data_IF_029928841155
#
_entry.id   IF_029928841155
#
_cell.length_a   1.000
_cell.length_b   1.000
_cell.length_c   1.000
_cell.angle_alpha   90.00
_cell.angle_beta   90.00
_cell.angle_gamma   90.00
#
_symmetry.space_group_name_H-M   'P 1'
#
loop_
_entity.id
_entity.type
_entity.pdbx_description
1 polymer ?
#
# COMPACT_ATOMS: atom_id res chain seq x y z
N UNK A 1 29.74 -18.96 -50.45
CA UNK A 1 29.70 -18.14 -51.76
C UNK A 1 29.56 -16.33 -50.84
N UNK A 2 30.37 -15.68 -50.72
CA UNK A 2 31.43 -14.70 -50.90
C UNK A 2 30.66 -13.41 -50.53
N UNK A 3 31.00 -12.57 -49.46
CA UNK A 3 32.26 -11.98 -49.34
C UNK A 3 31.68 -10.54 -49.93
N UNK A 4 31.14 -8.87 -49.29
CA UNK A 4 32.38 -8.36 -48.57
C UNK A 4 31.88 -7.22 -48.09
N UNK A 5 32.87 -7.24 -47.00
CA UNK A 5 32.82 -5.83 -46.51
C UNK A 5 33.81 -4.53 -47.19
N UNK A 6 33.04 -3.30 -46.91
CA UNK A 6 33.79 -2.12 -46.98
C UNK A 6 34.14 -1.12 -45.80
N UNK A 7 34.99 -0.93 -45.31
CA UNK A 7 34.93 0.43 -44.69
C UNK A 7 35.87 1.67 -45.34
N UNK A 8 35.90 2.36 -44.38
CA UNK A 8 36.79 3.78 -44.76
C UNK A 8 36.14 4.98 -44.45
N UNK A 9 36.50 6.13 -43.80
CA UNK A 9 37.53 6.15 -42.36
C UNK A 9 37.94 7.84 -42.81
N UNK A 10 37.55 8.72 -41.60
CA UNK A 10 38.22 9.76 -41.04
C UNK A 10 38.29 11.25 -41.56
N UNK A 11 37.62 11.80 -40.63
CA UNK A 11 39.05 13.37 -39.77
C UNK A 11 38.50 14.39 -40.71
N UNK A 12 38.39 15.22 -39.31
CA UNK A 12 38.31 16.77 -39.95
C UNK A 12 37.66 17.76 -39.24
N UNK A 13 38.92 18.07 -38.18
CA UNK A 13 38.71 19.49 -36.94
C UNK A 13 39.21 20.80 -37.53
N UNK A 14 38.72 21.25 -36.69
CA UNK A 14 38.91 23.00 -36.99
C UNK A 14 38.08 23.63 -36.20
N UNK A 15 39.08 24.21 -35.41
CA UNK A 15 38.73 25.68 -33.99
C UNK A 15 38.97 27.15 -34.56
N UNK A 16 37.97 27.57 -34.07
CA UNK A 16 37.84 29.20 -33.98
C UNK A 16 36.48 29.88 -33.26
N UNK A 17 36.36 30.32 -32.55
CA UNK A 17 36.84 31.55 -31.38
C UNK A 17 36.59 32.89 -31.50
N UNK A 18 36.11 33.46 -30.68
CA UNK A 18 35.58 34.81 -30.14
C UNK A 18 34.90 35.63 -30.93
N UNK A 19 33.93 36.17 -30.21
CA UNK A 19 33.93 37.54 -30.22
C UNK A 19 32.69 38.33 -28.93
N UNK A 20 33.06 39.21 -28.20
CA UNK A 20 32.34 39.59 -27.23
C UNK A 20 31.65 40.55 -27.40
N UNK A 21 30.11 40.90 -27.01
CA UNK A 21 29.59 41.86 -27.31
C UNK A 21 28.47 42.36 -26.55
N UNK A 22 28.85 43.40 -25.92
CA UNK A 22 28.29 44.25 -24.76
C UNK A 22 26.91 44.32 -24.84
N UNK A 23 25.39 44.61 -23.67
CA UNK A 23 24.72 45.31 -23.43
C UNK A 23 24.43 46.02 -23.91
N UNK A 24 22.33 46.05 -23.81
CA UNK A 24 21.90 47.13 -23.26
C UNK A 24 20.66 46.39 -22.45
N UNK A 25 20.20 47.47 -21.55
CA UNK A 25 19.02 47.32 -20.76
C UNK A 25 17.88 47.98 -21.21
N UNK A 26 17.25 47.50 -21.31
CA UNK A 26 15.26 48.10 -21.70
C UNK A 26 14.67 47.44 -20.53
N UNK A 27 14.61 48.63 -19.79
CA UNK A 27 13.48 48.35 -18.74
C UNK A 27 11.87 48.78 -19.29
N UNK A 28 11.06 47.24 -19.37
CA UNK A 28 9.61 47.49 -19.52
C UNK A 28 9.07 47.20 -18.25
N UNK A 29 8.21 47.89 -17.79
CA UNK A 29 7.79 47.81 -17.11
C UNK A 29 5.94 47.35 -17.56
N UNK A 30 6.02 45.54 -17.44
CA UNK A 30 4.60 45.15 -17.61
C UNK A 30 3.71 45.28 -16.63
N UNK A 31 2.59 45.31 -16.33
CA UNK A 31 1.18 45.31 -15.47
C UNK A 31 1.29 44.02 -15.06
N UNK A 32 0.73 44.05 -13.42
CA UNK A 32 0.52 42.99 -12.51
C UNK A 32 -0.77 41.95 -13.45
N UNK A 33 -0.59 41.00 -13.91
CA UNK A 33 -1.17 40.22 -13.74
C UNK A 33 -0.52 38.60 -12.59
N UNK A 34 -1.25 38.55 -12.12
CA UNK A 34 -0.86 37.87 -10.56
C UNK A 34 -1.05 36.34 -11.19
N UNK A 35 0.03 35.73 -11.42
CA UNK A 35 0.76 34.45 -11.63
C UNK A 35 0.83 33.87 -10.25
N UNK A 36 -0.22 32.88 -10.18
CA UNK A 36 0.19 32.14 -8.66
C UNK A 36 1.37 31.38 -9.54
N UNK A 37 2.25 31.71 -8.61
CA UNK A 37 3.47 30.86 -8.56
C UNK A 37 3.16 29.01 -8.31
N UNK A 38 3.28 28.60 -9.27
CA UNK A 38 2.98 27.18 -8.91
C UNK A 38 3.76 26.23 -8.03
N UNK A 39 2.73 25.63 -7.48
CA UNK A 39 3.29 24.74 -6.24
C UNK A 39 4.14 24.21 -6.35
N UNK A 40 5.49 24.47 -6.11
CA UNK A 40 7.17 24.02 -6.37
C UNK A 40 7.20 22.77 -5.60
N UNK A 41 7.18 21.54 -6.32
CA UNK A 41 7.83 20.17 -5.54
C UNK A 41 7.98 20.61 -3.84
N UNK A 42 6.89 20.20 -3.49
CA UNK A 42 6.41 20.20 -1.71
C UNK A 42 8.20 19.39 -1.18
N UNK A 43 9.00 19.86 -1.41
CA UNK A 43 10.17 19.37 0.10
C UNK A 43 10.12 20.16 0.86
N UNK A 44 8.83 19.62 1.72
CA UNK A 44 8.37 20.19 3.20
C UNK A 44 9.40 19.89 4.35
N UNK A 45 9.86 20.79 4.58
CA UNK A 45 10.39 21.23 5.73
C UNK A 45 10.04 20.07 6.46
N UNK A 46 10.76 19.18 7.17
CA UNK A 46 10.29 17.65 8.13
C UNK A 46 10.61 18.45 9.53
N UNK A 47 8.71 18.85 9.98
CA UNK A 47 8.91 19.21 11.15
C UNK A 47 8.62 18.43 12.00
N UNK A 48 9.15 18.08 13.19
CA UNK A 48 8.90 16.86 14.12
C UNK A 48 9.23 15.49 14.19
N UNK A 49 10.34 15.32 12.77
CA UNK A 49 10.79 14.31 12.20
C UNK A 49 10.83 13.70 13.39
N UNK A 50 11.77 13.70 14.94
CA UNK A 50 11.90 12.51 15.62
C UNK A 50 10.55 12.13 15.92
N UNK A 51 9.64 12.85 16.83
CA UNK A 51 8.40 11.98 17.06
C UNK A 51 7.59 11.17 15.79
N UNK A 52 7.77 11.30 14.97
CA UNK A 52 7.22 10.75 13.67
C UNK A 52 8.04 9.30 13.54
N UNK A 53 9.52 9.31 13.50
CA UNK A 53 9.93 8.26 13.32
C UNK A 53 10.24 7.46 15.25
N UNK A 54 9.61 8.20 15.77
CA UNK A 54 9.22 6.99 16.95
C UNK A 54 7.84 6.46 17.15
N UNK A 55 7.17 6.94 16.81
CA UNK A 55 5.68 6.30 16.65
C UNK A 55 5.98 5.38 15.18
N UNK A 56 7.04 5.57 14.24
CA UNK A 56 7.27 4.26 13.03
C UNK A 56 7.73 2.87 13.80
N UNK A 57 9.27 3.45 14.64
CA UNK A 57 9.36 2.72 15.62
C UNK A 57 9.03 1.65 16.60
N UNK A 58 8.13 2.21 17.26
CA UNK A 58 6.95 1.72 18.17
C UNK A 58 6.37 0.69 17.80
N UNK A 59 5.93 0.87 16.26
CA UNK A 59 5.10 -0.49 15.39
C UNK A 59 6.02 -1.41 15.26
N UNK A 60 7.21 -1.23 15.16
CA UNK A 60 8.21 -2.28 15.07
C UNK A 60 8.43 -3.06 16.06
N UNK A 61 8.55 -2.31 17.31
CA UNK A 61 8.47 -3.17 18.48
C UNK A 61 7.09 -3.56 19.08
N UNK A 62 6.36 -3.38 18.99
CA UNK A 62 5.04 -3.99 19.12
C UNK A 62 4.19 -5.35 18.17
N UNK A 63 5.01 -5.35 16.82
CA UNK A 63 5.10 -6.30 16.23
C UNK A 63 6.02 -7.76 16.79
N UNK A 64 7.59 -6.77 17.00
CA UNK A 64 8.51 -7.71 17.35
C UNK A 64 7.27 -8.73 18.69
N UNK A 65 7.33 -8.09 19.73
CA UNK A 65 6.84 -8.41 21.00
C UNK A 65 5.67 -9.29 20.94
N UNK A 66 4.66 -9.01 19.51
CA UNK A 66 3.31 -9.85 19.70
C UNK A 66 3.61 -11.24 18.79
N UNK A 67 4.95 -11.27 17.86
CA UNK A 67 4.97 -12.47 17.36
C UNK A 67 6.77 -12.98 17.55
N UNK A 68 6.79 -12.38 18.82
CA UNK A 68 7.88 -13.25 19.70
C UNK A 68 9.27 -12.75 18.98
N UNK A 69 9.73 -12.39 18.39
CA UNK A 69 10.24 -11.89 18.00
C UNK A 69 11.84 -10.86 18.34
N UNK A 70 13.14 -11.77 18.60
CA UNK A 70 14.27 -10.73 19.07
C UNK A 70 15.21 -9.84 17.75
N UNK A 71 14.76 -10.48 16.58
CA UNK A 71 15.59 -10.29 15.54
C UNK A 71 14.84 -9.04 14.39
N UNK A 72 14.05 -8.92 14.93
CA UNK A 72 13.10 -7.37 14.17
C UNK A 72 13.84 -6.44 14.03
N UNK A 73 15.00 -5.89 12.75
CA UNK A 73 15.28 -4.45 13.38
C UNK A 73 14.22 -3.24 12.40
N UNK A 74 14.22 -2.45 12.70
CA UNK A 74 13.46 -0.88 11.52
C UNK A 74 14.42 -0.73 10.59
N UNK A 75 13.50 -0.49 9.25
CA UNK A 75 14.73 -0.13 8.12
C UNK A 75 14.42 1.37 8.57
N UNK A 76 15.34 2.14 8.16
CA UNK A 76 15.06 4.02 8.23
C UNK A 76 14.04 4.29 7.02
N UNK A 77 13.41 4.98 7.70
CA UNK A 77 12.29 5.94 6.80
C UNK A 77 12.26 7.04 7.58
N UNK A 78 12.44 7.66 6.48
CA UNK A 78 11.78 9.71 6.34
C UNK A 78 10.42 9.90 6.60
N UNK A 79 9.82 9.80 8.22
CA UNK A 79 8.80 10.73 8.35
C UNK A 79 8.51 11.76 9.02
N UNK A 80 7.51 12.89 8.12
CA UNK A 80 7.53 14.10 8.46
C UNK A 80 6.23 14.57 8.74
N UNK A 81 6.38 15.96 9.70
CA UNK A 81 5.15 16.35 9.85
C UNK A 81 5.12 17.44 8.74
N UNK A 82 4.01 17.85 8.06
CA UNK A 82 3.51 18.57 6.84
C UNK A 82 2.61 19.16 7.03
N UNK A 83 3.39 20.67 7.01
CA UNK A 83 2.18 22.43 6.75
C UNK A 83 1.70 21.97 6.37
N UNK A 84 0.62 21.93 6.49
CA UNK A 84 -1.36 22.29 5.35
C UNK A 84 -1.63 23.33 5.18
N UNK A 85 -1.27 24.36 6.13
CA UNK A 85 -1.72 25.85 5.80
C UNK A 85 -2.13 26.98 4.30
N UNK A 86 -1.08 26.02 3.16
CA UNK A 86 -1.49 26.56 2.26
C UNK A 86 -2.71 25.81 1.26
N UNK A 87 -3.32 25.27 1.85
CA UNK A 87 -4.45 24.17 1.50
C UNK A 87 -5.62 24.52 1.99
N UNK A 88 -5.53 25.36 3.37
CA UNK A 88 -6.76 25.99 4.29
C UNK A 88 -7.38 27.22 3.65
N UNK A 89 -9.21 26.28 3.64
CA UNK A 89 -10.26 27.17 3.13
C UNK A 89 -11.10 26.49 3.81
N UNK A 90 -12.55 27.63 3.33
CA UNK A 90 -13.88 27.28 4.01
C UNK A 90 -14.54 26.42 2.75
N UNK A 91 -15.51 25.75 2.84
CA UNK A 91 -16.57 24.98 1.78
C UNK A 91 -16.93 26.37 0.99
N UNK A 92 -16.79 26.35 -0.79
CA UNK A 92 -17.50 27.14 -1.30
C UNK A 92 -19.23 27.21 -1.00
N UNK A 93 -19.75 29.05 -0.53
CA UNK A 93 -20.53 29.19 -0.40
C UNK A 93 -21.07 28.63 0.81
N UNK A 94 -20.35 28.39 1.53
CA UNK A 94 -20.98 27.51 2.83
C UNK A 94 -21.51 26.17 2.72
N UNK A 95 -21.64 25.52 2.20
CA UNK A 95 -21.83 24.21 1.40
C UNK A 95 -20.87 23.55 1.78
N UNK A 96 -20.44 22.10 1.42
CA UNK A 96 -19.65 21.07 1.92
C UNK A 96 -18.59 21.00 1.03
N UNK A 97 -17.16 20.43 1.56
CA UNK A 97 -16.00 20.17 0.44
C UNK A 97 -16.60 19.07 -0.73
N UNK A 98 -16.21 19.22 -1.55
CA UNK A 98 -16.33 18.51 -2.85
C UNK A 98 -14.77 17.22 -2.63
N UNK A 99 -14.81 16.09 -1.91
CA UNK A 99 -13.90 15.36 -2.39
C UNK A 99 -14.03 14.35 -3.30
N UNK A 100 -12.97 13.81 -4.49
CA UNK A 100 -12.74 13.03 -4.94
C UNK A 100 -12.34 11.43 -4.53
N UNK A 101 -12.54 10.59 -4.87
CA UNK A 101 -12.47 9.35 -4.41
C UNK A 101 -11.88 8.25 -5.69
N UNK A 102 -10.35 8.39 -6.07
CA UNK A 102 -10.16 7.33 -7.00
C UNK A 102 -9.99 5.93 -6.64
N UNK A 103 -11.10 5.24 -7.28
CA UNK A 103 -10.93 4.03 -6.08
C UNK A 103 -10.33 2.63 -7.09
N UNK A 104 -9.62 1.86 -6.36
CA UNK A 104 -9.22 0.43 -7.24
C UNK A 104 -10.39 -0.25 -7.97
N UNK A 105 -11.32 -0.23 -7.13
CA UNK A 105 -12.72 -1.11 -7.25
C UNK A 105 -12.58 -2.08 -6.35
N UNK A 106 -14.03 -2.81 -6.67
CA UNK A 106 -14.41 -3.92 -5.87
C UNK A 106 -13.86 -5.37 -5.83
N UNK A 107 -12.46 -5.42 -6.39
CA UNK A 107 -12.14 -6.64 -7.33
C UNK A 107 -11.89 -8.00 -5.80
N UNK A 108 -11.86 -7.38 -4.72
CA UNK A 108 -11.95 -8.64 -3.61
C UNK A 108 -12.91 -7.86 -2.20
N UNK A 109 -13.23 -8.69 -1.53
CA UNK A 109 -13.85 -7.62 -0.18
C UNK A 109 -13.24 -6.72 0.44
N UNK A 110 -12.01 -7.02 0.51
CA UNK A 110 -11.55 -5.46 0.93
C UNK A 110 -11.28 -4.44 0.07
N UNK A 111 -11.33 -3.75 -1.07
CA UNK A 111 -12.16 -3.51 -1.90
C UNK A 111 -13.22 -2.61 -1.58
N UNK A 112 -13.94 -3.91 -1.70
CA UNK A 112 -15.32 -3.38 -1.32
C UNK A 112 -15.27 -2.92 0.57
N UNK A 113 -14.99 -3.57 1.18
CA UNK A 113 -15.16 -2.78 2.73
C UNK A 113 -14.69 -1.31 2.65
N UNK A 114 -13.52 -1.58 1.82
CA UNK A 114 -13.09 -0.09 1.96
C UNK A 114 -13.61 1.14 1.17
N UNK A 115 -14.27 0.76 0.17
CA UNK A 115 -15.47 1.76 -0.19
C UNK A 115 -16.35 1.74 0.62
N UNK A 116 -17.44 1.26 1.08
CA UNK A 116 -18.30 1.30 1.76
C UNK A 116 -17.38 1.90 3.07
N UNK A 117 -16.46 1.51 3.72
CA UNK A 117 -16.17 2.70 4.76
C UNK A 117 -16.11 4.22 4.51
N UNK A 118 -15.53 4.27 3.03
CA UNK A 118 -15.50 5.47 2.91
C UNK A 118 -16.19 6.18 2.77
N UNK A 119 -17.22 5.51 2.03
CA UNK A 119 -18.52 6.05 2.11
C UNK A 119 -19.42 6.73 3.32
N UNK A 120 -19.33 5.24 4.02
CA UNK A 120 -19.70 5.79 5.76
C UNK A 120 -19.41 6.99 6.49
N UNK A 121 -17.80 7.20 6.48
CA UNK A 121 -17.46 8.07 7.06
C UNK A 121 -17.74 9.56 6.09
N UNK A 122 -17.75 9.51 4.72
CA UNK A 122 -18.24 10.90 3.81
C UNK A 122 -19.54 11.11 4.11
N UNK A 123 -20.48 10.42 4.52
CA UNK A 123 -22.24 10.74 4.91
C UNK A 123 -21.44 11.07 6.45
N UNK A 124 -21.22 10.36 7.43
CA UNK A 124 -20.75 11.31 8.98
C UNK A 124 -20.48 12.23 8.89
N UNK A 125 -19.92 13.32 8.03
CA UNK A 125 -18.67 14.59 7.90
C UNK A 125 -19.57 15.37 6.93
N UNK A 126 -20.30 14.97 6.20
CA UNK A 126 -21.36 15.51 5.47
C UNK A 126 -20.63 16.20 4.25
N UNK A 127 -19.77 15.42 3.81
CA UNK A 127 -18.88 15.97 2.38
C UNK A 127 -19.43 15.43 1.47
N UNK A 128 -19.57 16.61 -0.35
CA UNK A 128 -19.26 16.28 -1.22
C UNK A 128 -18.57 14.92 -1.72
N UNK A 129 -19.14 13.84 -2.47
CA UNK A 129 -18.25 12.38 -3.07
C UNK A 129 -18.36 12.51 -4.51
N UNK A 130 -17.32 13.14 -4.93
CA UNK A 130 -17.62 12.70 -6.47
C UNK A 130 -16.19 11.55 -6.50
N UNK A 131 -16.87 10.45 -7.21
CA UNK A 131 -16.47 8.84 -7.05
C UNK A 131 -16.16 8.44 -8.44
N UNK A 132 -14.91 7.41 -8.44
CA UNK A 132 -14.90 6.99 -9.64
C UNK A 132 -13.90 5.23 -9.51
N UNK A 133 -14.41 4.26 -10.31
CA UNK A 133 -13.80 2.86 -9.40
C UNK A 133 -13.05 2.80 -10.88
N UNK A 134 -11.77 2.29 -10.83
CA UNK A 134 -10.79 1.69 -12.00
C UNK A 134 -11.52 -0.28 -12.12
N UNK A 135 -11.95 -0.64 -11.53
CA UNK A 135 -12.62 -1.96 -11.24
C UNK A 135 -11.45 -3.20 -11.60
N UNK A 136 -10.35 -2.23 -11.39
CA UNK A 136 -9.22 -3.77 -11.00
C UNK A 136 -8.06 -3.24 -12.80
N UNK A 137 -8.80 -2.41 -13.25
CA UNK A 137 -7.99 -1.99 -14.48
C UNK A 137 -7.63 -0.62 -14.30
N UNK A 138 -5.78 -0.79 -14.31
CA UNK A 138 -4.92 0.52 -14.28
C UNK A 138 -5.31 1.58 -15.30
N UNK A 139 -5.38 1.18 -16.74
CA UNK A 139 -5.37 2.48 -17.23
C UNK A 139 -6.89 3.06 -16.80
N UNK A 140 -8.26 2.66 -17.00
CA UNK A 140 -8.88 2.61 -16.52
C UNK A 140 -8.61 3.71 -15.49
N UNK A 141 -8.05 3.66 -14.01
CA UNK A 141 -7.39 4.23 -12.87
C UNK A 141 -7.11 6.10 -13.62
N UNK A 142 -5.98 5.75 -14.63
CA UNK A 142 -5.64 7.05 -15.03
C UNK A 142 -6.29 8.02 -15.76
N UNK A 143 -7.52 7.51 -16.27
CA UNK A 143 -8.08 8.16 -17.26
C UNK A 143 -9.24 8.79 -16.06
N UNK A 144 -9.40 7.57 -14.73
CA UNK A 144 -10.74 8.32 -13.91
C UNK A 144 -9.77 9.68 -13.10
N UNK A 145 -8.57 9.68 -12.55
CA UNK A 145 -7.72 10.74 -11.80
C UNK A 145 -7.82 11.79 -12.85
N UNK A 146 -7.82 11.89 -13.72
CA UNK A 146 -7.65 13.50 -15.07
C UNK A 146 -9.15 13.84 -14.61
N UNK A 147 -10.22 13.13 -15.21
CA UNK A 147 -11.51 12.95 -14.96
C UNK A 147 -11.71 13.70 -13.45
N UNK A 148 -11.72 13.26 -12.74
CA UNK A 148 -11.97 13.76 -11.21
C UNK A 148 -10.98 14.92 -10.88
N UNK A 149 -9.91 15.48 -11.34
CA UNK A 149 -9.15 16.54 -10.89
C UNK A 149 -9.85 17.53 -12.15
N UNK A 150 -10.01 17.34 -13.06
CA UNK A 150 -10.90 18.65 -14.50
C UNK A 150 -12.38 19.12 -13.25
N UNK A 151 -12.64 18.24 -12.52
CA UNK A 151 -13.83 18.42 -11.32
C UNK A 151 -13.44 19.47 -10.32
N UNK A 152 -12.09 19.83 -10.12
CA UNK A 152 -11.94 20.99 -9.28
C UNK A 152 -12.03 20.44 -8.16
N UNK A 153 -12.13 19.20 -7.38
CA UNK A 153 -12.28 18.56 -5.63
C UNK A 153 -11.37 19.71 -5.24
N UNK A 154 -11.85 19.59 -3.40
CA UNK A 154 -10.86 20.55 -2.64
C UNK A 154 -9.89 19.72 -2.10
N UNK A 155 -10.16 18.08 -2.34
CA UNK A 155 -9.00 17.19 -1.73
C UNK A 155 -9.13 15.75 -3.09
N UNK A 156 -8.22 15.35 -2.66
CA UNK A 156 -8.51 14.17 -3.82
C UNK A 156 -7.62 12.33 -2.89
N UNK A 157 -8.70 11.95 -2.70
CA UNK A 157 -7.41 10.65 -2.18
C UNK A 157 -7.59 9.34 -3.23
N UNK A 158 -6.74 8.82 -3.57
CA UNK A 158 -6.52 7.81 -4.50
C UNK A 158 -6.27 6.23 -3.93
N UNK A 159 -6.69 5.26 -4.23
CA UNK A 159 -6.21 4.02 -3.96
C UNK A 159 -5.39 3.86 -4.60
N UNK A 160 -3.90 4.02 -4.80
CA UNK A 160 -2.95 3.02 -6.09
C UNK A 160 -3.25 2.07 -6.57
N UNK A 161 -3.53 1.46 -7.93
CA UNK A 161 -3.17 0.16 -8.78
C UNK A 161 -1.85 -0.11 -8.81
N UNK A 162 -0.43 0.61 -8.68
CA UNK A 162 0.30 0.73 -9.54
C UNK A 162 1.45 2.36 -9.22
N UNK A 163 2.47 1.84 -9.69
CA UNK A 163 3.02 3.34 -10.19
C UNK A 163 2.95 4.34 -11.29
N UNK A 164 1.98 3.49 -12.41
CA UNK A 164 1.78 4.05 -13.56
C UNK A 164 0.95 5.16 -13.67
N UNK A 165 0.06 5.37 -12.44
CA UNK A 165 -0.66 6.72 -11.72
C UNK A 165 0.31 7.77 -11.47
N UNK A 166 1.42 7.92 -11.55
CA UNK A 166 2.20 8.64 -10.58
C UNK A 166 2.25 10.72 -11.48
N UNK A 167 2.48 10.18 -12.80
CA UNK A 167 1.96 11.39 -13.56
C UNK A 167 0.67 12.29 -12.86
N UNK A 168 -0.25 11.46 -13.43
CA UNK A 168 -1.98 11.66 -12.95
C UNK A 168 -1.76 12.72 -11.58
N UNK A 169 -1.55 12.00 -10.41
CA UNK A 169 -0.69 12.42 -8.86
C UNK A 169 -0.42 13.76 -9.12
N UNK A 170 0.72 13.56 -9.71
CA UNK A 170 1.18 14.72 -10.01
C UNK A 170 0.62 15.89 -10.83
N UNK A 171 0.04 15.76 -12.11
CA UNK A 171 -0.59 16.67 -12.41
C UNK A 171 -1.96 17.20 -11.35
N UNK A 172 -2.53 16.23 -10.19
CA UNK A 172 -3.56 17.15 -10.13
C UNK A 172 -2.71 17.67 -8.58
N UNK A 173 -1.82 17.48 -8.15
CA UNK A 173 -1.10 18.75 -7.10
C UNK A 173 -0.63 19.57 -7.89
N UNK A 174 -0.77 19.70 -9.34
CA UNK A 174 0.35 21.12 -9.85
C UNK A 174 -1.12 21.97 -10.13
N UNK A 175 -2.58 21.36 -10.38
CA UNK A 175 -3.69 22.11 -10.08
C UNK A 175 -4.18 22.62 -8.57
N UNK A 176 -3.33 22.31 -7.46
CA UNK A 176 -3.47 23.19 -6.30
C UNK A 176 -4.29 21.70 -5.48
N UNK A 177 -4.43 20.80 -6.11
CA UNK A 177 -5.41 19.80 -5.58
C UNK A 177 -4.63 18.88 -4.76
N UNK A 178 -4.92 19.46 -3.11
CA UNK A 178 -4.37 18.06 -2.09
C UNK A 178 -4.43 16.59 -2.33
N UNK A 179 -3.20 15.46 -2.86
CA UNK A 179 -3.68 13.93 -2.74
C UNK A 179 -3.49 13.54 -1.48
N UNK A 180 -3.99 12.50 -1.14
CA UNK A 180 -4.20 11.65 0.15
C UNK A 180 -3.59 10.32 -0.55
N UNK A 181 -2.57 9.31 -0.40
CA UNK A 181 -2.81 8.26 -1.13
C UNK A 181 -2.97 6.66 -0.08
N UNK A 182 -3.92 6.24 -0.17
CA UNK A 182 -4.60 5.13 0.85
C UNK A 182 -4.02 4.20 0.43
N UNK A 183 -3.91 3.05 1.25
CA UNK A 183 -3.62 2.09 1.26
C UNK A 183 -2.17 1.71 0.53
N UNK A 184 -2.46 2.06 -0.68
CA UNK A 184 -0.96 1.52 -1.85
C UNK A 184 0.45 2.88 -1.40
N UNK A 185 1.15 2.93 -2.18
CA UNK A 185 2.22 3.90 -1.79
C UNK A 185 2.56 3.83 -3.31
N UNK A 186 3.53 5.65 -3.38
CA UNK A 186 4.12 5.47 -5.02
C UNK A 186 5.37 6.35 -4.27
N UNK A 187 5.84 6.58 -5.55
CA UNK A 187 7.12 7.17 -5.73
C UNK A 187 7.26 8.82 -4.31
N UNK A 188 8.02 9.25 -4.03
CA UNK A 188 8.37 10.08 -3.03
C UNK A 188 7.85 11.18 -3.75
N UNK A 189 8.68 11.80 -5.17
CA UNK A 189 8.26 12.57 -5.85
C UNK A 189 6.66 12.80 -6.38
N UNK A 190 5.68 12.12 -5.87
CA UNK A 190 4.43 11.33 -6.49
C UNK A 190 3.57 12.69 -6.83
N UNK A 191 3.75 13.83 -5.32
CA UNK A 191 3.32 15.16 -5.25
C UNK A 191 2.13 14.72 -4.13
N UNK A 192 1.84 13.74 -3.79
CA UNK A 192 1.17 13.45 -2.61
C UNK A 192 1.37 13.72 -1.97
N UNK A 193 0.80 14.69 -0.52
CA UNK A 193 0.57 15.22 0.46
C UNK A 193 0.90 14.26 1.77
N UNK A 194 -0.11 13.25 1.99
CA UNK A 194 0.22 12.00 2.54
C UNK A 194 -0.26 10.62 2.35
N UNK A 195 0.52 9.96 2.55
CA UNK A 195 -0.41 8.42 2.14
C UNK A 195 -0.06 8.06 3.72
N UNK A 196 -1.49 7.24 3.74
CA UNK A 196 -2.34 6.25 4.91
C UNK A 196 -1.87 5.26 4.39
N UNK A 197 -1.20 4.04 4.81
CA UNK A 197 -0.62 3.14 4.81
C UNK A 197 -0.44 2.26 5.85
N UNK A 198 0.17 0.66 5.85
CA UNK A 198 0.19 0.08 6.54
C UNK A 198 2.24 -0.12 6.47
N UNK A 199 2.82 -0.59 7.53
CA UNK A 199 4.38 -1.00 6.78
C UNK A 199 4.66 -1.81 6.44
N UNK A 200 4.96 -1.61 5.07
CA UNK A 200 4.71 -3.52 4.00
C UNK A 200 6.42 -4.00 4.31
N UNK A 201 7.45 -2.78 4.45
CA UNK A 201 8.54 -3.05 4.71
C UNK A 201 9.19 -4.00 6.56
N UNK A 202 7.80 -3.77 7.57
CA UNK A 202 7.71 -4.18 8.66
C UNK A 202 7.18 -5.94 8.57
N UNK A 203 5.61 -6.10 7.56
CA UNK A 203 5.40 -6.88 7.64
C UNK A 203 5.78 -7.83 6.80
N UNK A 204 6.59 -7.74 5.48
CA UNK A 204 7.36 -8.84 5.17
C UNK A 204 8.55 -8.92 5.60
N UNK A 205 8.98 -8.00 6.59
CA UNK A 205 10.34 -8.71 7.16
C UNK A 205 9.94 -9.60 8.62
N UNK A 206 8.48 -9.42 9.42
CA UNK A 206 8.36 -10.01 10.45
C UNK A 206 8.09 -11.16 9.77
N UNK A 207 7.21 -11.30 9.40
CA UNK A 207 6.90 -12.54 8.71
C UNK A 207 7.57 -13.91 8.06
N UNK A 208 8.85 -13.19 7.77
CA UNK A 208 9.91 -13.55 7.24
C UNK A 208 10.80 -14.38 8.69
N UNK A 209 11.14 -13.30 9.69
CA UNK A 209 11.64 -13.78 10.63
C UNK A 209 10.77 -14.79 11.61
N UNK A 210 9.67 -14.32 11.63
CA UNK A 210 8.63 -15.54 12.28
C UNK A 210 8.87 -17.04 11.51
N UNK A 211 8.68 -16.94 10.62
CA UNK A 211 8.65 -18.22 9.94
C UNK A 211 10.53 -18.71 10.21
N UNK A 212 11.47 -18.13 9.50
CA UNK A 212 12.88 -18.39 9.95
C UNK A 212 13.22 -19.06 11.51
N UNK A 213 12.17 -18.59 12.53
CA UNK A 213 12.05 -18.99 13.93
C UNK A 213 11.60 -20.04 14.03
N UNK A 214 10.42 -20.55 13.42
CA UNK A 214 9.39 -21.31 13.51
C UNK A 214 10.13 -22.97 12.90
N UNK A 215 10.68 -22.80 11.84
CA UNK A 215 11.86 -23.81 10.84
C UNK A 215 13.33 -24.30 11.63
N UNK A 216 12.96 -23.19 13.05
CA UNK A 216 15.22 -23.36 13.79
C UNK A 216 15.83 -22.79 12.25
N UNK A 217 15.29 -21.66 11.75
CA UNK A 217 16.57 -21.10 10.86
C UNK A 217 17.51 -22.12 8.96
N UNK A 218 16.22 -23.42 8.84
CA UNK A 218 16.87 -23.85 7.87
C UNK A 218 15.29 -24.48 7.47
N UNK A 219 15.10 -25.03 5.67
CA UNK A 219 14.29 -25.38 5.25
C UNK A 219 13.96 -24.96 3.78
N UNK A 220 12.92 -25.52 3.42
CA UNK A 220 12.18 -25.43 1.76
C UNK A 220 10.80 -24.18 1.91
N UNK A 221 10.87 -23.24 1.71
CA UNK A 221 10.11 -22.45 2.29
C UNK A 221 9.58 -21.71 0.31
N UNK A 222 8.57 -21.74 0.25
CA UNK A 222 7.51 -20.72 -0.82
C UNK A 222 7.20 -19.20 -0.46
N UNK A 223 7.34 -18.63 -1.26
CA UNK A 223 6.84 -17.11 -1.14
C UNK A 223 5.27 -17.42 -1.94
N UNK A 224 4.37 -16.67 -1.42
CA UNK A 224 3.02 -16.33 -1.75
C UNK A 224 2.95 -15.00 -1.87
N UNK A 225 3.38 -13.84 -2.92
CA UNK A 225 2.83 -12.73 -3.30
C UNK A 225 1.00 -12.45 -3.67
N UNK A 226 1.14 -11.27 -3.39
CA UNK A 226 -0.43 -10.59 -4.29
C UNK A 226 0.13 -10.60 -5.85
N UNK A 227 -0.59 -9.30 -6.11
CA UNK A 227 -0.26 -9.16 -7.72
C UNK A 227 0.84 -8.94 -8.06
N UNK A 228 1.47 -9.23 -9.29
CA UNK A 228 2.87 -9.13 -10.05
C UNK A 228 2.65 -7.26 -10.11
N UNK A 229 3.87 -6.67 -10.22
CA UNK A 229 4.25 -5.43 -10.12
C UNK A 229 3.47 -4.47 -9.49
N UNK A 230 2.64 -5.00 -8.01
CA UNK A 230 1.80 -3.90 -7.61
C UNK A 230 2.69 -3.55 -6.25
N UNK A 231 3.12 -2.05 -6.42
CA UNK A 231 4.02 -1.97 -5.09
C UNK A 231 4.19 -2.49 -3.63
N UNK A 232 2.67 -2.30 -3.41
CA UNK A 232 2.65 -3.10 -2.06
C UNK A 232 3.05 -4.05 -1.59
N UNK A 233 2.88 -5.32 -2.88
CA UNK A 233 3.25 -6.53 -3.33
C UNK A 233 4.67 -6.81 -3.05
N UNK A 234 5.49 -5.95 -3.56
CA UNK A 234 6.66 -6.11 -4.24
C UNK A 234 7.60 -5.60 -3.08
N UNK A 235 7.36 -4.29 -2.52
CA UNK A 235 8.06 -4.48 -1.05
C UNK A 235 7.99 -5.01 0.24
N UNK A 236 6.56 -5.81 0.45
CA UNK A 236 6.98 -6.82 1.21
C UNK A 236 7.11 -7.98 0.82
N UNK A 237 7.33 -8.48 -0.25
CA UNK A 237 8.47 -9.91 -1.09
C UNK A 237 9.97 -8.79 -1.19
N UNK A 238 10.02 -8.63 -1.26
CA UNK A 238 12.08 -7.33 -1.26
C UNK A 238 12.58 -7.61 0.10
N UNK A 239 11.01 -7.41 1.50
CA UNK A 239 11.85 -6.84 2.54
C UNK A 239 11.96 -8.56 2.98
N UNK A 240 11.11 -9.35 2.69
CA UNK A 240 10.94 -10.86 3.24
C UNK A 240 12.79 -11.59 2.67
N UNK A 241 12.97 -10.99 1.58
CA UNK A 241 13.92 -12.10 1.06
C UNK A 241 14.84 -11.47 1.35
N UNK A 242 15.08 -9.57 1.67
CA UNK A 242 16.69 -9.39 2.57
C UNK A 242 16.47 -10.22 4.06
N UNK A 243 15.49 -10.63 4.80
CA UNK A 243 15.71 -11.47 5.65
C UNK A 243 16.02 -12.86 5.27
N UNK A 244 15.45 -13.62 4.41
CA UNK A 244 15.74 -14.55 4.10
C UNK A 244 17.14 -15.24 4.07
N UNK A 245 17.59 -13.91 2.95
CA UNK A 245 19.27 -14.00 3.14
C UNK A 245 20.35 -14.17 3.84
N UNK A 246 19.59 -13.98 4.87
CA UNK A 246 20.69 -13.47 6.26
C UNK A 246 20.87 -15.19 6.71
N UNK A 247 19.71 -16.30 6.05
CA UNK A 247 19.76 -17.49 6.74
C UNK A 247 20.15 -18.53 5.49
N UNK A 248 21.76 -19.17 5.49
CA UNK A 248 22.06 -19.63 4.24
C UNK A 248 21.27 -21.30 4.29
N UNK A 249 20.84 -21.72 5.33
CA UNK A 249 20.24 -22.60 5.06
C UNK A 249 18.64 -22.75 5.09
N UNK A 250 17.92 -21.78 4.66
CA UNK A 250 16.56 -21.51 4.29
C UNK A 250 17.00 -21.23 2.63
N UNK A 251 16.02 -22.30 1.86
CA UNK A 251 15.88 -21.93 0.32
C UNK A 251 14.77 -21.05 0.05
N UNK A 252 14.79 -20.20 -0.30
CA UNK A 252 13.08 -19.71 -1.43
C UNK A 252 13.11 -20.71 -2.32
N UNK A 253 12.60 -21.54 -2.61
CA UNK A 253 12.23 -22.48 -3.16
C UNK A 253 11.76 -21.51 -4.81
N UNK A 254 10.71 -20.83 -4.48
CA UNK A 254 9.58 -20.14 -5.71
C UNK A 254 9.02 -18.90 -4.67
N UNK A 255 8.81 -17.85 -5.41
CA UNK A 255 7.88 -16.69 -5.76
C UNK A 255 6.44 -17.38 -6.63
N UNK A 256 5.61 -17.25 -6.19
CA UNK A 256 4.39 -17.15 -6.87
C UNK A 256 2.92 -15.98 -6.63
N UNK A 257 2.64 -15.34 -7.57
CA UNK A 257 1.83 -14.36 -7.36
C UNK A 257 0.63 -15.10 -7.45
N UNK A 258 -0.68 -14.67 -6.44
CA UNK A 258 -2.14 -15.54 -5.92
C UNK A 258 -3.11 -14.47 -6.40
N UNK A 259 -2.84 -12.97 -7.19
CA UNK A 259 -3.38 -12.22 -7.44
C UNK A 259 -4.57 -11.78 -5.76
N UNK A 260 -4.29 -11.76 -4.55
CA UNK A 260 -4.83 -11.93 -3.60
C UNK A 260 -6.04 -12.82 -3.56
N UNK A 261 -6.08 -14.12 -4.43
CA UNK A 261 -7.53 -15.02 -4.58
C UNK A 261 -7.38 -15.99 -3.96
N UNK A 262 -7.69 -16.41 -3.74
CA UNK A 262 -8.48 -17.94 -2.88
C UNK A 262 -8.61 -19.04 -3.85
N UNK A 263 -8.92 -18.33 -4.95
CA UNK A 263 -8.97 -19.60 -6.00
C UNK A 263 -7.76 -19.75 -6.64
N UNK A 264 -7.31 -18.65 -7.24
CA UNK A 264 -5.57 -19.11 -7.65
C UNK A 264 -4.37 -19.63 -6.82
N UNK A 265 -4.59 -18.89 -5.80
CA UNK A 265 -4.14 -19.19 -4.48
C UNK A 265 -4.26 -21.07 -4.39
N UNK A 266 -5.47 -21.23 -4.14
CA UNK A 266 -5.54 -22.91 -4.37
C UNK A 266 -4.69 -23.63 -5.16
N UNK A 267 -4.73 -23.41 -6.78
CA UNK A 267 -4.61 -23.95 -7.75
C UNK A 267 -2.58 -24.15 -7.42
N UNK A 268 -2.32 -22.28 -7.42
CA UNK A 268 -0.61 -22.32 -6.59
C UNK A 268 -0.31 -23.71 -5.78
N UNK A 269 -1.11 -23.76 -4.87
CA UNK A 269 -0.69 -24.78 -3.91
C UNK A 269 -0.61 -26.09 -3.78
N UNK A 270 -1.94 -26.67 -4.60
CA UNK A 270 -1.78 -27.72 -5.41
C UNK A 270 -0.88 -27.96 -6.26
N UNK A 271 0.32 -27.13 -6.89
CA UNK A 271 1.20 -27.45 -7.87
C UNK A 271 2.22 -27.45 -6.70
N UNK A 272 2.41 -26.51 -5.47
CA UNK A 272 3.56 -26.77 -4.65
C UNK A 272 3.27 -28.44 -4.01
N UNK A 273 2.42 -28.94 -3.59
CA UNK A 273 2.25 -30.07 -3.29
C UNK A 273 2.55 -31.15 -4.11
N UNK A 274 3.05 -30.89 -5.10
CA UNK A 274 3.06 -32.19 -5.96
C UNK A 274 4.65 -31.67 -6.63
N UNK A 275 5.35 -30.37 -6.64
CA UNK A 275 6.77 -29.92 -7.22
C UNK A 275 7.38 -29.92 -5.31
N UNK A 276 7.14 -29.32 -4.59
CA UNK A 276 7.63 -29.64 -3.27
C UNK A 276 6.94 -30.53 -2.17
N UNK A 277 7.09 -31.83 -2.47
CA UNK A 277 6.50 -32.69 -1.25
C UNK A 277 6.75 -32.55 -0.04
N UNK A 278 7.67 -32.07 0.71
CA UNK A 278 8.80 -32.04 1.29
C UNK A 278 8.92 -29.88 1.73
N UNK A 279 7.73 -29.27 1.22
CA UNK A 279 7.65 -27.59 1.60
C UNK A 279 7.59 -27.52 3.54
N UNK A 280 8.26 -26.77 3.68
CA UNK A 280 8.61 -26.48 5.52
C UNK A 280 7.97 -25.48 5.66
N UNK A 281 7.31 -24.56 5.08
CA UNK A 281 7.19 -23.09 5.24
C UNK A 281 6.64 -22.43 3.99
N UNK A 282 5.44 -21.73 4.17
CA UNK A 282 4.86 -20.44 3.33
C UNK A 282 4.58 -18.86 3.94
N UNK A 283 6.13 -18.20 2.96
CA UNK A 283 5.21 -17.22 3.48
C UNK A 283 4.15 -16.14 2.73
N UNK A 284 3.93 -15.48 3.25
CA UNK A 284 2.34 -14.92 2.14
C UNK A 284 2.56 -13.47 2.87
N UNK A 285 2.03 -12.41 1.95
CA UNK A 285 1.19 -11.47 2.17
C UNK A 285 -0.31 -11.46 2.11
N UNK A 286 -0.74 -12.51 2.25
CA UNK A 286 -2.32 -12.38 2.13
C UNK A 286 -2.83 -13.52 2.66
N UNK A 287 -3.49 -13.22 3.45
CA UNK A 287 -4.83 -14.22 4.54
C UNK A 287 -5.65 -14.84 3.64
N UNK A 288 -6.16 -14.09 2.91
CA UNK A 288 -7.40 -14.17 2.16
C UNK A 288 -7.28 -14.86 1.04
N UNK A 289 -5.87 -14.81 0.29
CA UNK A 289 -5.19 -15.91 -0.65
C UNK A 289 -4.97 -17.32 -0.05
N UNK A 290 -4.74 -16.90 1.59
CA UNK A 290 -4.00 -18.08 2.19
C UNK A 290 -5.82 -19.14 2.30
N UNK A 291 -6.44 -18.87 2.25
CA UNK A 291 -7.34 -19.43 2.69
C UNK A 291 -7.52 -20.76 1.68
N UNK A 292 -7.04 -20.39 0.22
CA UNK A 292 -7.27 -21.35 -0.71
C UNK A 292 -5.87 -22.61 -0.85
N UNK A 293 -4.81 -21.86 0.05
CA UNK A 293 -4.02 -22.62 0.66
C UNK A 293 -4.28 -24.17 1.53
N UNK A 294 -4.93 -23.53 2.53
CA UNK A 294 -5.17 -24.37 3.78
C UNK A 294 -6.69 -25.23 3.01
N UNK A 295 -7.06 -25.19 2.14
CA UNK A 295 -8.27 -25.60 1.61
C UNK A 295 -7.14 -26.93 0.48
N UNK A 296 -6.56 -26.38 -0.15
CA UNK A 296 -5.36 -27.45 -1.05
C UNK A 296 -4.81 -28.57 0.00
N UNK A 297 -4.22 -28.24 0.91
CA UNK A 297 -3.82 -29.08 1.78
C UNK A 297 -4.29 -29.86 2.60
N UNK A 298 -5.60 -29.69 2.51
CA UNK A 298 -6.58 -30.13 3.63
C UNK A 298 -7.03 -31.20 2.72
N UNK A 299 -7.38 -30.97 1.39
CA UNK A 299 -8.01 -31.43 0.14
C UNK A 299 -6.97 -33.05 -0.13
N UNK A 300 -5.94 -32.49 -0.29
CA UNK A 300 -4.57 -33.30 -0.62
C UNK A 300 -4.40 -34.35 0.77
N UNK A 301 -5.10 -34.42 2.32
CA UNK A 301 -4.49 -35.12 3.06
C UNK A 301 -3.62 -34.97 3.48
N UNK A 302 -2.55 -33.89 3.53
CA UNK A 302 -1.30 -32.93 4.17
C UNK A 302 -1.29 -31.66 4.87
N UNK A 303 -0.52 -32.32 5.80
CA UNK A 303 -0.49 -31.07 6.60
C UNK A 303 -0.20 -29.61 6.35
N UNK A 304 -0.54 -28.90 6.75
CA UNK A 304 -0.35 -27.41 6.08
C UNK A 304 0.55 -26.96 6.96
N UNK A 305 1.96 -26.33 5.91
CA UNK A 305 3.14 -25.67 6.60
C UNK A 305 2.76 -24.65 7.48
N UNK A 306 3.91 -24.23 8.38
CA UNK A 306 3.49 -23.16 9.15
C UNK A 306 3.75 -22.09 7.82
N UNK A 307 2.51 -21.19 8.19
CA UNK A 307 2.15 -19.80 7.26
C UNK A 307 1.98 -18.36 7.60
N UNK A 308 1.99 -17.24 7.00
CA UNK A 308 2.03 -16.11 7.34
C UNK A 308 0.99 -15.37 6.04
N UNK A 309 0.12 -14.23 6.45
CA UNK A 309 -0.73 -13.39 5.71
C UNK A 309 -1.37 -12.48 6.20
N UNK A 310 -2.17 -11.35 6.05
CA UNK A 310 -3.12 -10.65 6.70
C UNK A 310 -4.73 -11.42 7.26
N UNK A 311 -4.50 -11.11 8.28
CA UNK A 311 -6.52 -11.43 8.93
C UNK A 311 -7.65 -11.28 8.40
N UNK A 312 -8.20 -12.49 8.13
CA UNK A 312 -9.37 -12.34 7.69
C UNK A 312 -10.03 -13.29 7.94
N UNK A 313 -11.66 -13.08 8.79
CA UNK A 313 -12.13 -14.13 9.22
C UNK A 313 -12.16 -15.46 8.86
N UNK A 314 -12.71 -15.43 7.28
CA UNK A 314 -12.69 -17.01 6.56
C UNK A 314 -11.43 -17.52 7.18
N UNK A 315 -9.74 -17.25 6.94
CA UNK A 315 -9.01 -18.16 7.08
C UNK A 315 -8.90 -18.36 8.60
N UNK A 316 -8.91 -17.57 9.85
CA UNK A 316 -9.18 -18.20 11.15
C UNK A 316 -10.47 -18.96 11.30
N UNK A 317 -11.48 -18.94 10.78
CA UNK A 317 -12.38 -20.28 10.68
C UNK A 317 -12.13 -21.18 10.39
N UNK A 318 -11.53 -21.39 9.01
CA UNK A 318 -10.79 -22.38 8.82
C UNK A 318 -9.44 -23.32 8.99
N UNK A 319 -8.98 -22.48 9.90
CA UNK A 319 -7.70 -23.54 11.05
C UNK A 319 -7.81 -23.26 12.21
N UNK A 320 -9.26 -22.93 12.62
CA UNK A 320 -9.71 -22.87 14.23
C UNK A 320 -9.54 -24.39 14.47
N UNK A 321 -8.84 -24.75 15.55
CA UNK A 321 -9.14 -26.46 16.09
C UNK A 321 -8.39 -26.95 15.47
N UNK A 322 -7.40 -26.34 14.76
CA UNK A 322 -6.46 -27.47 13.73
C UNK A 322 -5.12 -27.32 14.27
N UNK A 323 -3.99 -27.67 13.82
CA UNK A 323 -2.58 -27.44 14.55
C UNK A 323 -1.68 -27.05 13.24
N UNK A 324 -2.12 -26.31 12.71
CA UNK A 324 -2.05 -25.08 11.58
C UNK A 324 -1.33 -23.78 12.39
N UNK A 325 -0.49 -23.60 12.24
CA UNK A 325 1.01 -22.47 12.76
C UNK A 325 0.68 -21.43 11.98
N UNK A 326 0.70 -20.06 12.43
CA UNK A 326 0.41 -19.62 11.68
C UNK A 326 0.91 -17.59 12.17
N UNK A 327 1.41 -16.93 11.22
CA UNK A 327 1.57 -15.46 12.44
C UNK A 327 0.59 -14.51 10.86
N UNK A 328 -0.30 -13.45 11.37
CA UNK A 328 -0.79 -12.65 10.70
C UNK A 328 -1.23 -11.47 11.33
N UNK A 329 -1.03 -10.35 10.49
CA UNK A 329 -1.48 -9.10 10.68
C UNK A 329 -2.94 -8.48 10.28
N UNK A 330 -3.49 -7.29 10.92
CA UNK A 330 -4.43 -6.84 10.30
C UNK A 330 -4.51 -6.37 8.93
N UNK A 331 -5.08 -6.55 8.19
CA UNK A 331 -4.97 -5.19 7.33
C UNK A 331 -6.42 -4.43 6.84
N UNK A 332 -6.82 -3.60 7.96
CA UNK A 332 -8.35 -3.37 8.20
C UNK A 332 -8.81 -2.44 6.73
N UNK A 333 -9.62 -2.54 6.07
CA UNK A 333 -10.12 -1.98 4.60
C UNK A 333 -10.58 -0.30 5.19
N UNK A 334 -10.95 -0.37 6.02
CA UNK A 334 -11.64 1.01 6.96
C UNK A 334 -10.60 1.89 6.99
N UNK A 335 -9.04 1.82 6.78
CA UNK A 335 -8.26 2.88 6.88
C UNK A 335 -8.90 3.77 5.55
N UNK A 336 -9.84 3.54 4.75
CA UNK A 336 -10.14 4.15 3.86
C UNK A 336 -10.94 5.85 4.39
N UNK A 337 -11.58 5.41 5.78
CA UNK A 337 -11.66 6.85 6.88
C UNK A 337 -11.08 7.60 7.25
N UNK A 338 -9.86 6.90 7.29
CA UNK A 338 -8.61 7.55 7.59
C UNK A 338 -8.03 8.61 6.97
N UNK A 339 -8.09 8.08 5.72
CA UNK A 339 -8.07 8.63 4.28
C UNK A 339 -8.70 9.70 4.01
N UNK A 340 -10.14 9.92 4.30
CA UNK A 340 -10.51 10.93 4.59
C UNK A 340 -10.47 12.07 5.15
N UNK A 341 -10.28 11.64 6.94
CA UNK A 341 -9.84 12.43 7.76
C UNK A 341 -9.09 12.94 7.77
N UNK A 342 -7.71 12.08 6.79
CA UNK A 342 -6.61 13.29 6.70
C UNK A 342 -6.57 14.27 5.49
N UNK A 343 -7.40 14.17 4.65
CA UNK A 343 -7.93 15.10 3.20
C UNK A 343 -8.65 16.24 4.02
N UNK A 344 -9.53 16.00 5.48
CA UNK A 344 -10.36 16.99 5.72
C UNK A 344 -9.38 17.80 6.92
N UNK A 345 -8.20 17.37 7.50
CA UNK A 345 -7.36 18.27 8.36
C UNK A 345 -6.36 18.78 7.33
N UNK A 346 -5.87 18.26 6.49
CA UNK A 346 -5.60 18.63 4.99
C UNK A 346 -6.44 20.12 4.65
N UNK A 347 -7.22 20.12 4.72
CA UNK A 347 -8.37 21.22 3.98
C UNK A 347 -8.52 22.23 5.24
N UNK A 348 -8.73 21.77 6.58
CA UNK A 348 -8.29 22.69 7.38
C UNK A 348 -7.24 23.47 8.19
N UNK A 349 -6.02 23.17 7.52
CA UNK A 349 -4.90 23.59 7.46
C UNK A 349 -3.93 23.23 8.76
N UNK A 350 -4.95 22.15 10.02
CA UNK A 350 -4.06 20.88 10.34
C UNK A 350 -3.01 20.15 9.80
N UNK A 351 -1.60 20.59 10.28
CA UNK A 351 -0.61 19.58 10.14
C UNK A 351 -1.03 17.95 10.23
N UNK A 352 -0.33 17.03 9.02
CA UNK A 352 -0.26 15.79 8.84
C UNK A 352 1.22 15.21 8.82
N UNK A 353 0.91 13.87 8.78
CA UNK A 353 2.31 13.21 8.34
C UNK A 353 2.34 12.77 6.88
N UNK A 354 3.85 12.79 6.50
CA UNK A 354 3.89 11.87 4.91
C UNK A 354 3.66 10.97 5.08
N UNK A 355 3.58 10.30 5.72
CA UNK A 355 3.02 9.17 6.09
C UNK A 355 2.43 8.76 7.21
N UNK A 356 1.13 8.34 7.26
CA UNK A 356 0.45 7.59 8.14
C UNK A 356 0.17 6.18 8.09
N UNK A 357 0.83 5.10 9.37
CA UNK A 357 0.34 3.80 9.46
C UNK A 357 -0.55 3.79 10.44
N UNK A 358 -1.38 2.77 9.66
CA UNK A 358 -2.45 2.72 10.67
C UNK A 358 -2.20 1.73 11.33
N UNK A 359 -3.07 1.32 12.36
CA UNK A 359 -2.31 0.27 13.67
C UNK A 359 -2.81 -1.20 13.41
N UNK A 360 -1.43 -1.94 12.94
CA UNK A 360 -1.91 -3.03 12.03
C UNK A 360 -1.34 -4.40 13.15
N UNK A 361 -2.55 -4.48 14.36
CA UNK A 361 -1.66 -5.38 14.92
C UNK A 361 -1.32 -7.05 14.12
N UNK A 362 -0.39 -7.29 15.19
CA UNK A 362 0.26 -8.69 14.67
C UNK A 362 0.00 -9.62 16.14
N UNK A 363 -0.55 -11.03 15.44
CA UNK A 363 -0.67 -12.23 15.87
C UNK A 363 -0.30 -14.05 15.43
N UNK A 364 -0.82 -14.89 16.43
CA UNK A 364 -0.04 -16.16 15.84
C UNK A 364 -1.00 -16.96 16.77
N UNK A 365 -1.18 -18.34 16.29
CA UNK A 365 -2.50 -18.98 16.08
C UNK A 365 -2.55 -18.78 18.00
N UNK A 366 -1.76 -18.70 18.71
CA UNK A 366 -1.84 -18.96 20.26
C UNK A 366 -2.52 -18.35 21.13
N UNK A 367 -2.92 -16.87 19.75
CA UNK A 367 -3.86 -15.31 20.45
C UNK A 367 -4.59 -15.28 19.08
N UNK A 368 -5.12 -15.87 18.52
CA UNK A 368 -5.93 -15.69 17.02
C UNK A 368 -7.57 -15.21 17.46
N UNK A 369 -7.66 -16.45 18.56
CA UNK A 369 -8.90 -16.94 19.33
C UNK A 369 -10.15 -15.88 19.55
N UNK A 370 -9.04 -14.44 19.93
CA UNK A 370 -9.69 -13.08 20.31
C UNK A 370 -10.58 -12.86 19.36
N UNK A 371 -10.16 -12.77 18.02
CA UNK A 371 -10.48 -12.39 16.62
C UNK A 371 -11.08 -12.78 15.88
N UNK A 372 -11.61 -13.95 15.82
CA UNK A 372 -12.72 -14.74 15.22
C UNK A 372 -14.13 -14.24 15.38
N UNK A 373 -14.98 -13.76 14.54
CA UNK A 373 -15.96 -13.76 14.58
C UNK A 373 -16.91 -14.40 14.20
N UNK A 374 -17.68 -15.19 14.96
CA UNK A 374 -18.57 -16.29 14.76
C UNK A 374 -19.98 -15.70 14.12
N UNK A 375 -20.35 -14.26 14.85
CA UNK A 375 -21.54 -13.49 14.24
C UNK A 375 -21.50 -13.22 12.58
N UNK A 376 -20.23 -13.17 12.48
CA UNK A 376 -19.76 -12.36 10.83
C UNK A 376 -19.40 -13.64 9.76
N UNK A 377 -19.55 -12.81 8.38
CA UNK A 377 -19.58 -13.42 7.43
C UNK A 377 -17.80 -13.67 7.48
N UNK A 378 -17.32 -14.41 6.50
CA UNK A 378 -15.92 -15.14 5.92
C UNK A 378 -15.07 -13.57 5.57
N UNK A 379 -15.64 -12.94 4.79
CA UNK A 379 -15.01 -11.80 4.10
C UNK A 379 -14.86 -10.58 4.84
N UNK A 380 -15.31 -10.63 6.21
CA UNK A 380 -14.49 -9.65 7.28
C UNK A 380 -12.94 -9.82 7.42
N UNK A 381 -12.74 -8.74 7.37
CA UNK A 381 -11.22 -8.42 7.79
C UNK A 381 -11.06 -8.35 9.71
N UNK A 382 -10.50 -9.16 10.52
CA UNK A 382 -10.13 -8.87 11.38
C UNK A 382 -9.00 -8.86 11.77
N UNK A 383 -8.95 -7.76 13.21
CA UNK A 383 -10.22 -6.92 13.82
C UNK A 383 -10.46 -5.79 13.25
N UNK A 384 -11.74 -5.39 13.14
CA UNK A 384 -12.24 -4.62 12.13
C UNK A 384 -12.74 -3.17 13.22
N UNK A 385 -12.36 -2.26 12.61
CA UNK A 385 -12.52 -0.84 13.79
C UNK A 385 -14.36 -0.14 13.76
N UNK A 386 -14.73 -0.71 12.37
CA UNK A 386 -16.41 -0.81 12.78
C UNK A 386 -17.04 -0.88 13.39
N UNK A 387 -18.46 -0.60 14.09
CA UNK A 387 -19.34 -1.08 14.63
C UNK A 387 -19.72 -1.90 14.28
N UNK A 388 -20.57 -2.96 15.32
CA UNK A 388 -21.14 -4.27 15.25
C UNK A 388 -22.27 -3.86 14.04
N UNK A 389 -22.81 -2.17 14.47
CA UNK A 389 -24.23 -2.15 13.85
C UNK A 389 -24.05 -1.52 12.27
N UNK A 390 -22.77 -1.25 11.72
CA UNK A 390 -21.93 -0.62 11.07
C UNK A 390 -22.06 -2.17 10.07
N UNK A 391 -21.29 -3.30 10.80
CA UNK A 391 -21.02 -4.46 9.93
C UNK A 391 -22.55 -5.12 9.78
N UNK A 392 -23.12 -5.08 10.52
CA UNK A 392 -25.05 -5.63 10.50
C UNK A 392 -25.29 -4.89 9.04
N UNK A 393 -25.14 -3.33 8.85
CA UNK A 393 -25.79 -2.39 7.99
C UNK A 393 -24.99 -2.92 6.56
N UNK A 394 -23.69 -3.17 6.48
CA UNK A 394 -23.41 -3.99 5.64
C UNK A 394 -23.29 -5.15 4.78
N UNK A 395 -24.15 -5.81 6.09
CA UNK A 395 -24.16 -7.17 5.42
C UNK A 395 -23.27 -8.33 6.04
N UNK A 396 -22.13 -7.64 6.65
CA UNK A 396 -21.09 -8.76 7.30
C UNK A 396 -20.96 -9.74 8.55
N UNK A 397 -22.34 -9.22 9.15
CA UNK A 397 -22.94 -9.74 10.90
C UNK A 397 -23.95 -10.07 10.77
N UNK A 398 -24.66 -10.33 11.60
CA UNK A 398 -25.94 -11.32 12.33
C UNK A 398 -26.12 -10.20 13.08
#
# INVERSE_FOLDING_TARGET
MKLNAVLISRRGRLLSAFAIGSAAMLVLAACASGEREGAGTVAADCVNADKAQELYTTAWASTADSLGLDNLVPVTEEVCEIDTSTWAHEPADGGSYKIAFAAQGPINSWGLLSEEAFKLRADELGVEVIYATANGDATTQVDNIQQLASQQPDAMIVVPMGAGITGQVQAAAKLGIPVVLCSGILPEDSGAVSTVTRQYDLLGSAYAEWLVAKLGGKGEVAMLSGLAGVPTAEYQAAAAKVVFAKYPDIDVVTLQYTEWSPTVAKTVAENLIIQYPELDGIWSDSGYGSVGVVQAYTEAGKAVPPMTGDSINAFLKAVKGTDVEFALSSFPPEMSATCLDTAMQILKGESVLNKIYIDSPSFTNETADKYIREDCGDNLFVPSSLKTEELVKLGLCN
#
